data_IF_721089386791
#
_entry.id   IF_721089386791
#
_cell.length_a   1.000
_cell.length_b   1.000
_cell.length_c   1.000
_cell.angle_alpha   90.00
_cell.angle_beta   90.00
_cell.angle_gamma   90.00
#
_symmetry.space_group_name_H-M   'P 1'
#
loop_
_entity.id
_entity.type
_entity.pdbx_description
1 polymer ?
#
# COMPACT_ATOMS: atom_id res chain seq x y z
N UNK A 1 -17.39 -10.76 -10.00
CA UNK A 1 -16.04 -10.91 -9.94
C UNK A 1 -15.91 -9.67 -10.91
N UNK A 2 -14.51 -8.96 -10.52
CA UNK A 2 -13.99 -7.75 -11.46
C UNK A 2 -13.47 -8.12 -12.41
N UNK A 3 -13.69 -7.84 -13.77
CA UNK A 3 -12.79 -8.06 -14.65
C UNK A 3 -11.37 -7.73 -14.85
N UNK A 4 -10.30 -8.75 -15.41
CA UNK A 4 -9.12 -8.11 -15.55
C UNK A 4 -8.83 -6.76 -16.18
N UNK A 5 -9.88 -6.93 -17.78
CA UNK A 5 -9.88 -5.87 -18.56
C UNK A 5 -9.85 -4.40 -17.52
N UNK A 6 -10.91 -4.77 -16.75
CA UNK A 6 -11.16 -2.98 -16.28
C UNK A 6 -10.01 -2.82 -15.33
N UNK A 7 -9.34 -4.00 -14.53
CA UNK A 7 -8.16 -3.44 -13.67
C UNK A 7 -7.03 -3.14 -14.43
N UNK A 8 -6.55 -3.57 -15.54
CA UNK A 8 -5.57 -3.26 -17.01
C UNK A 8 -5.77 -1.98 -16.93
N UNK A 9 -7.10 -1.71 -17.20
CA UNK A 9 -7.05 -0.26 -18.38
C UNK A 9 -7.30 0.57 -16.82
N UNK A 10 -7.54 0.58 -15.47
CA UNK A 10 -6.73 1.82 -14.57
C UNK A 10 -5.54 1.71 -14.46
N UNK A 11 -4.51 0.20 -14.39
CA UNK A 11 -3.44 0.16 -14.16
C UNK A 11 -2.05 0.92 -15.30
N UNK A 12 -2.66 1.33 -16.91
CA UNK A 12 -2.25 1.95 -17.83
C UNK A 12 -2.91 3.63 -17.38
N UNK A 13 -3.36 4.60 -16.44
CA UNK A 13 -2.83 5.56 -16.05
C UNK A 13 -2.23 5.79 -14.88
N UNK A 14 -1.10 4.67 -14.62
CA UNK A 14 -0.44 4.95 -13.56
C UNK A 14 0.83 5.54 -13.67
N UNK A 15 1.20 6.03 -13.25
CA UNK A 15 2.52 6.82 -13.05
C UNK A 15 3.79 6.01 -12.40
N UNK A 16 4.19 4.90 -12.92
CA UNK A 16 4.99 4.04 -11.94
C UNK A 16 5.99 4.17 -11.20
N UNK A 17 6.69 5.63 -11.17
CA UNK A 17 7.93 6.82 -10.44
C UNK A 17 7.08 7.04 -9.21
N UNK A 18 5.44 7.06 -9.43
CA UNK A 18 5.00 7.92 -8.33
C UNK A 18 3.96 6.25 -7.56
N UNK A 19 4.23 5.37 -7.72
CA UNK A 19 3.37 4.03 -7.61
C UNK A 19 3.75 4.10 -5.79
N UNK A 20 2.92 3.43 -5.35
CA UNK A 20 3.22 3.03 -3.80
C UNK A 20 2.07 1.05 -3.64
N UNK A 21 2.75 0.71 -2.69
CA UNK A 21 2.17 -0.03 -1.80
C UNK A 21 0.78 0.06 -0.75
N UNK A 22 -0.33 0.17 -1.66
CA UNK A 22 -1.31 0.72 -0.64
C UNK A 22 -1.46 -0.47 -0.13
N UNK A 23 -2.24 -0.02 1.75
CA UNK A 23 -2.77 -1.34 2.48
C UNK A 23 -3.76 -0.89 3.39
N UNK A 24 -4.76 -2.24 3.80
CA UNK A 24 -5.36 -1.07 5.14
C UNK A 24 -4.29 -1.54 6.51
N UNK A 25 -3.90 -0.57 7.09
CA UNK A 25 -3.35 -0.51 8.29
C UNK A 25 -4.00 -1.34 9.52
N UNK A 26 -3.94 -2.63 9.48
CA UNK A 26 -4.62 -3.25 10.37
C UNK A 26 -3.95 -5.04 10.79
N UNK A 27 -3.90 -6.22 10.44
CA UNK A 27 -3.92 -7.39 10.89
C UNK A 27 -2.29 -7.49 10.60
N UNK A 28 -2.28 -8.14 9.08
CA UNK A 28 -1.43 -8.59 8.20
C UNK A 28 -0.05 -7.45 7.54
N UNK A 29 -0.82 -6.23 7.68
CA UNK A 29 0.03 -5.07 6.89
C UNK A 29 0.92 -4.79 7.66
N UNK A 30 1.52 -5.16 8.68
CA UNK A 30 2.87 -4.77 9.58
C UNK A 30 3.80 -5.49 8.22
N UNK A 31 3.87 -7.16 8.08
CA UNK A 31 4.55 -7.75 7.42
C UNK A 31 4.72 -7.08 5.98
N UNK A 32 3.73 -6.81 5.37
CA UNK A 32 3.43 -5.88 3.98
C UNK A 32 4.00 -4.92 3.98
N UNK A 33 3.59 -3.41 4.87
CA UNK A 33 4.73 -2.84 4.92
C UNK A 33 6.02 -2.65 4.87
N UNK A 34 6.89 -3.86 5.84
CA UNK A 34 8.23 -3.77 6.23
C UNK A 34 9.16 -4.83 5.20
N UNK A 35 8.21 -5.43 4.22
CA UNK A 35 8.65 -6.27 3.30
C UNK A 35 8.81 -4.63 1.94
N UNK A 36 7.76 -4.19 1.75
CA UNK A 36 7.53 -3.19 0.86
C UNK A 36 8.92 -1.89 1.46
N UNK A 37 8.93 -1.63 2.62
CA UNK A 37 10.31 -0.79 2.49
C UNK A 37 11.55 -1.33 2.69
N UNK A 38 11.82 -2.85 3.01
CA UNK A 38 12.95 -3.55 2.94
C UNK A 38 13.16 -3.06 1.26
N UNK A 39 12.47 -3.45 0.24
CA UNK A 39 12.84 -3.72 -1.16
C UNK A 39 12.40 -1.91 -1.35
N UNK A 40 12.42 -1.01 -0.68
CA UNK A 40 12.51 0.38 -0.96
C UNK A 40 11.45 0.65 -2.15
N UNK A 41 10.19 -0.05 -1.51
CA UNK A 41 9.02 0.83 -2.18
C UNK A 41 8.86 1.61 -1.17
N UNK A 42 7.78 2.69 -1.78
CA UNK A 42 6.94 3.65 -0.91
C UNK A 42 5.31 2.90 -0.53
N UNK A 43 5.01 3.46 0.64
CA UNK A 43 4.25 2.42 1.15
C UNK A 43 2.99 3.50 1.51
N UNK A 44 1.61 2.91 1.62
CA UNK A 44 0.42 4.00 2.07
C UNK A 44 -0.56 3.25 2.84
N UNK A 45 -0.34 3.39 4.34
CA UNK A 45 -1.11 2.42 5.10
C UNK A 45 -2.65 3.48 5.24
N UNK A 46 -4.13 2.74 4.91
CA UNK A 46 -5.47 3.46 5.34
C UNK A 46 -5.53 2.91 6.62
N UNK A 47 -5.82 3.46 7.72
CA UNK A 47 -6.49 3.40 8.65
C UNK A 47 -7.34 4.39 9.66
N UNK A 48 -8.27 4.16 10.61
CA UNK A 48 -9.03 5.19 11.07
C UNK A 48 -7.85 6.08 12.20
N UNK A 49 -8.29 7.45 12.53
CA UNK A 49 -7.31 8.37 12.99
C UNK A 49 -6.93 7.58 14.91
N UNK A 50 -5.80 7.55 14.94
CA UNK A 50 -5.41 7.19 16.18
C UNK A 50 -4.55 5.80 16.06
N UNK A 51 -5.34 5.03 15.00
CA UNK A 51 -4.50 3.75 14.74
C UNK A 51 -3.27 3.45 13.81
N UNK A 52 -2.64 4.60 13.49
CA UNK A 52 -1.65 4.90 12.46
C UNK A 52 0.04 4.85 13.46
N UNK A 53 -0.22 5.11 14.66
CA UNK A 53 0.69 4.99 15.57
C UNK A 53 2.34 4.12 15.36
N UNK A 54 1.53 2.66 15.02
CA UNK A 54 2.31 1.81 14.92
C UNK A 54 3.58 1.97 13.87
N UNK A 55 2.28 1.95 12.83
CA UNK A 55 3.01 2.32 11.45
C UNK A 55 3.96 3.09 11.02
N UNK A 56 3.54 4.71 11.71
CA UNK A 56 4.64 5.70 11.85
C UNK A 56 5.64 5.88 12.51
N UNK A 57 5.83 5.19 13.16
CA UNK A 57 6.98 5.11 13.93
C UNK A 57 8.16 3.87 13.74
N UNK A 58 7.52 3.16 13.02
CA UNK A 58 8.63 1.79 12.56
C UNK A 58 8.85 1.93 11.10
N UNK A 59 8.25 2.64 10.50
CA UNK A 59 8.05 2.76 8.80
C UNK A 59 7.58 4.50 8.39
#
# INVERSE_FOLDING_TARGET
MINKDKILGVLEGYDLKKAKIGMVASHSALDVCDGAVEEGFRTLGICQAGREKTYSRYF
#
